data_IF_725268227363
#
_entry.id   IF_725268227363
#
_cell.length_a   1.000
_cell.length_b   1.000
_cell.length_c   1.000
_cell.angle_alpha   90.00
_cell.angle_beta   90.00
_cell.angle_gamma   90.00
#
_symmetry.space_group_name_H-M   'P 1'
#
loop_
_entity.id
_entity.type
_entity.pdbx_description
1 polymer ?
#
# COMPACT_ATOMS: atom_id res chain seq x y z
N UNK A 1 23.11 10.92 -3.13
CA UNK A 1 23.18 9.40 -3.26
C UNK A 1 22.46 9.00 -2.36
N UNK A 2 21.38 7.60 -2.05
CA UNK A 2 20.34 7.77 -1.18
C UNK A 2 21.38 7.25 -0.20
N UNK A 3 20.34 6.64 1.25
CA UNK A 3 21.26 6.24 2.18
C UNK A 3 20.13 5.37 2.91
N UNK A 4 20.71 4.11 3.57
CA UNK A 4 19.45 2.48 4.35
C UNK A 4 18.93 3.57 4.84
N UNK A 5 19.12 4.90 5.75
CA UNK A 5 17.41 5.47 6.50
C UNK A 5 16.80 6.66 5.99
N UNK A 6 17.26 6.99 4.13
CA UNK A 6 16.47 8.05 3.52
C UNK A 6 15.84 7.03 2.87
N UNK A 7 15.43 5.46 2.77
CA UNK A 7 15.30 4.61 2.38
C UNK A 7 14.11 3.27 3.38
N UNK A 8 14.42 3.74 4.23
CA UNK A 8 13.41 2.64 5.07
C UNK A 8 12.79 4.08 6.07
N UNK A 9 12.62 5.31 6.11
CA UNK A 9 11.93 6.28 6.97
C UNK A 9 10.72 6.61 5.77
N UNK A 10 10.88 6.82 4.51
CA UNK A 10 9.71 7.50 3.81
C UNK A 10 9.07 5.59 3.35
N UNK A 11 9.72 4.25 3.26
CA UNK A 11 9.36 3.51 2.62
C UNK A 11 8.48 3.11 4.26
N UNK A 12 8.90 3.60 5.52
CA UNK A 12 8.18 3.48 6.43
C UNK A 12 6.74 3.96 6.73
N UNK A 13 6.68 5.23 5.97
CA UNK A 13 5.67 5.97 6.12
C UNK A 13 4.43 5.75 4.78
N UNK A 14 5.34 5.51 3.46
CA UNK A 14 4.21 4.95 2.22
C UNK A 14 3.36 3.72 2.81
N UNK A 15 4.22 2.72 3.41
CA UNK A 15 3.49 1.52 3.65
C UNK A 15 2.90 1.61 5.08
N UNK A 16 2.42 2.58 5.77
CA UNK A 16 1.60 2.49 6.72
C UNK A 16 0.42 2.67 6.86
N UNK A 17 0.46 4.22 5.43
CA UNK A 17 -0.71 4.39 5.01
C UNK A 17 -1.14 3.78 3.87
N UNK A 18 -0.34 3.41 2.95
CA UNK A 18 -0.60 2.63 2.00
C UNK A 18 -1.81 1.34 2.45
N UNK A 19 -1.07 0.49 3.11
CA UNK A 19 -1.94 -0.89 4.34
C UNK A 19 -3.22 -0.04 4.51
N UNK A 20 -2.59 0.51 5.27
CA UNK A 20 -4.16 1.66 6.41
C UNK A 20 -5.18 1.87 4.84
N UNK A 21 -4.73 2.44 3.52
CA UNK A 21 -5.74 2.95 2.98
C UNK A 21 -6.42 1.60 1.98
N UNK A 22 -5.64 0.82 2.21
CA UNK A 22 -6.09 -1.01 1.60
C UNK A 22 -7.43 -1.37 2.73
N UNK A 23 -6.69 -1.06 3.95
CA UNK A 23 -8.30 -1.63 4.74
C UNK A 23 -9.13 -0.71 4.41
N UNK A 24 -8.87 0.40 4.67
CA UNK A 24 -9.96 1.47 4.89
C UNK A 24 -11.19 1.77 3.75
N UNK A 25 -10.34 0.88 2.40
CA UNK A 25 -11.34 1.00 1.48
C UNK A 25 -12.03 -0.33 1.13
N UNK A 26 -11.53 -1.16 2.17
CA UNK A 26 -12.29 -3.17 2.13
C UNK A 26 -13.16 -2.87 2.69
N UNK A 27 -13.38 -1.95 3.91
CA UNK A 27 -14.06 -2.27 5.36
C UNK A 27 -15.17 -0.97 4.39
N UNK A 28 -15.25 0.24 3.95
CA UNK A 28 -16.15 0.71 3.55
C UNK A 28 -16.47 0.09 2.40
N UNK A 29 -16.13 -0.40 1.52
CA UNK A 29 -16.73 -0.86 0.75
C UNK A 29 -17.70 -2.70 1.24
N UNK A 30 -17.22 -2.93 1.93
CA UNK A 30 -17.71 -4.09 2.46
C UNK A 30 -19.21 -3.78 3.62
N UNK A 31 -19.12 -2.68 4.37
CA UNK A 31 -20.01 -2.05 5.30
C UNK A 31 -21.15 -1.03 3.97
N UNK A 32 -20.68 -0.34 3.10
CA UNK A 32 -21.99 0.01 1.90
C UNK A 32 -21.65 0.13 0.47
N UNK A 33 -21.56 -1.36 0.08
CA UNK A 33 -21.43 -1.30 -1.42
C UNK A 33 -21.78 -0.03 -2.32
N UNK A 34 -22.76 0.00 -1.98
CA UNK A 34 -24.32 1.23 -2.87
C UNK A 34 -23.64 2.79 -2.89
N UNK A 35 -23.43 2.95 -1.40
CA UNK A 35 -22.79 4.13 -1.03
C UNK A 35 -21.42 4.58 -1.18
N UNK A 36 -20.98 3.46 -1.43
CA UNK A 36 -19.51 3.57 -1.64
C UNK A 36 -18.86 5.05 -2.89
N UNK A 37 -17.55 5.77 -1.77
CA UNK A 37 -17.42 6.48 -2.32
C UNK A 37 -15.48 6.74 -1.79
N UNK A 38 -14.61 6.63 -2.58
CA UNK A 38 -13.39 6.78 -2.40
C UNK A 38 -13.04 8.05 -1.52
N UNK A 39 -12.12 7.64 -0.83
CA UNK A 39 -11.50 9.13 0.16
C UNK A 39 -9.93 9.61 -0.57
N UNK A 40 -9.44 10.41 -0.62
CA UNK A 40 -7.49 10.80 -0.23
C UNK A 40 -7.59 10.17 0.68
N UNK A 41 -7.64 10.17 1.78
CA UNK A 41 -7.43 9.79 3.41
C UNK A 41 -8.74 9.41 3.80
N UNK A 42 -8.17 8.45 4.93
CA UNK A 42 -9.18 7.75 6.04
C UNK A 42 -9.36 7.86 7.12
N UNK A 43 -10.55 8.07 7.84
CA UNK A 43 -10.49 8.19 9.50
C UNK A 43 -10.54 7.07 9.89
N UNK A 44 -9.76 7.24 11.36
CA UNK A 44 -9.86 5.48 11.73
C UNK A 44 -10.41 5.18 12.35
N UNK A 45 -11.98 5.72 12.76
CA UNK A 45 -13.15 5.31 12.82
C UNK A 45 -13.67 4.15 11.92
N UNK A 46 -13.14 4.41 10.69
CA UNK A 46 -14.01 3.31 9.73
C UNK A 46 -13.35 2.12 10.24
N UNK A 47 -14.79 0.95 10.03
CA UNK A 47 -14.59 -0.19 9.94
C UNK A 47 -15.48 -0.87 11.20
N UNK A 48 -16.35 0.13 12.37
CA UNK A 48 -17.61 -0.16 13.02
C UNK A 48 -16.23 -0.99 14.39
N UNK A 49 -15.20 -1.16 14.71
CA UNK A 49 -14.47 -1.76 15.61
C UNK A 49 -14.35 -0.47 16.60
N UNK A 50 -14.62 0.29 17.29
CA UNK A 50 -14.82 1.46 17.84
C UNK A 50 -13.16 1.66 18.71
N UNK A 51 -12.64 2.62 17.17
CA UNK A 51 -11.40 3.33 17.50
C UNK A 51 -11.48 3.76 19.39
N UNK A 52 -10.42 3.64 20.09
CA UNK A 52 -10.81 3.95 21.28
C UNK A 52 -10.36 5.44 21.06
N UNK A 53 -11.37 5.69 22.26
CA UNK A 53 -12.03 7.37 22.21
C UNK A 53 -10.44 8.60 22.33
N UNK A 54 -8.90 8.14 22.58
CA UNK A 54 -7.92 8.55 22.73
C UNK A 54 -7.15 8.90 21.34
N UNK A 55 -7.62 7.64 20.36
CA UNK A 55 -7.02 7.95 18.61
C UNK A 55 -7.31 9.20 17.93
N UNK A 56 -6.88 9.74 17.43
CA UNK A 56 -7.27 11.08 16.64
C UNK A 56 -7.97 10.76 15.30
N UNK A 57 -8.71 10.76 15.08
CA UNK A 57 -10.20 10.72 13.71
C UNK A 57 -8.98 10.40 12.89
N UNK A 58 -8.23 11.86 12.73
CA UNK A 58 -7.44 12.74 11.67
C UNK A 58 -6.39 11.63 11.53
N UNK A 59 -5.92 10.72 12.22
CA UNK A 59 -4.42 9.90 12.49
C UNK A 59 -3.62 9.95 11.04
N UNK A 60 -4.28 9.81 9.76
CA UNK A 60 -3.55 9.36 8.79
C UNK A 60 -2.98 10.88 8.29
N UNK A 61 -4.02 11.66 8.41
CA UNK A 61 -3.04 12.93 7.87
C UNK A 61 -2.47 13.79 8.70
N UNK A 62 -2.28 13.24 10.52
CA UNK A 62 -1.24 13.63 11.18
C UNK A 62 0.06 12.70 10.73
N UNK A 63 -0.09 11.76 10.46
CA UNK A 63 0.90 10.75 9.99
C UNK A 63 1.87 11.52 9.00
N UNK A 64 0.70 11.61 7.61
CA UNK A 64 1.34 12.16 6.29
C UNK A 64 1.85 13.63 6.86
N UNK A 65 1.53 14.41 7.45
CA UNK A 65 2.00 16.02 7.14
C UNK A 65 2.52 15.88 8.42
N UNK A 66 2.99 15.05 9.48
CA UNK A 66 3.85 15.26 10.34
C UNK A 66 4.96 14.49 10.37
N UNK A 67 4.87 13.38 9.53
CA UNK A 67 5.95 12.87 8.78
C UNK A 67 6.82 13.08 7.84
N UNK A 68 6.53 14.13 6.73
CA UNK A 68 6.47 14.04 5.76
C UNK A 68 7.41 15.52 5.92
N UNK A 69 6.98 16.14 7.03
CA UNK A 69 7.45 17.78 7.97
C UNK A 69 8.69 17.39 8.69
N UNK A 70 8.57 15.71 9.46
CA UNK A 70 9.91 15.68 10.03
C UNK A 70 10.71 14.99 9.30
N UNK A 71 10.67 14.49 8.60
CA UNK A 71 11.89 13.70 6.93
C UNK A 71 12.00 15.04 6.80
N UNK A 72 11.16 16.33 5.96
CA UNK A 72 11.93 17.09 5.11
C UNK A 72 12.90 17.98 6.58
N UNK A 73 12.90 17.50 7.85
CA UNK A 73 13.48 18.83 8.34
C UNK A 73 15.11 17.32 8.43
N UNK A 74 14.66 16.54 8.73
CA UNK A 74 15.99 15.77 8.66
C UNK A 74 16.80 15.56 7.27
N UNK A 75 16.20 15.88 6.25
CA UNK A 75 16.79 15.94 4.55
C UNK A 75 17.41 17.88 4.75
N UNK A 76 16.33 18.57 4.86
CA UNK A 76 17.19 19.52 4.97
C UNK A 76 18.24 20.49 5.86
N UNK A 77 17.93 20.03 7.07
CA UNK A 77 18.74 20.38 8.16
C UNK A 77 19.78 19.43 9.40
N UNK A 78 19.48 18.28 8.99
CA UNK A 78 20.63 17.63 9.52
C UNK A 78 21.12 16.71 8.79
N UNK A 79 20.56 16.38 7.40
CA UNK A 79 21.85 16.09 6.43
C UNK A 79 22.80 17.06 5.74
N UNK A 80 22.28 17.94 5.86
CA UNK A 80 23.21 19.37 5.43
C UNK A 80 24.08 19.96 6.36
N UNK A 81 23.89 19.69 7.84
CA UNK A 81 24.78 20.06 8.35
C UNK A 81 24.41 21.66 8.78
N UNK A 82 23.24 22.14 8.28
CA UNK A 82 23.10 23.26 8.51
C UNK A 82 24.00 24.19 7.43
N UNK A 83 24.70 23.72 6.99
CA UNK A 83 25.35 24.57 5.83
C UNK A 83 25.03 24.13 4.36
N UNK A 84 23.43 24.73 4.48
CA UNK A 84 22.88 24.95 3.32
C UNK A 84 23.65 26.30 1.86
N UNK A 85 24.14 27.12 3.03
CA UNK A 85 25.12 28.61 1.67
C UNK A 85 26.91 28.41 2.31
N UNK A 86 27.20 27.93 1.02
CA UNK A 86 28.63 28.13 0.70
C UNK A 86 29.34 29.20 0.02
N UNK A 87 30.19 30.01 0.60
CA UNK A 87 30.48 31.01 -0.66
C UNK A 87 29.89 31.92 -1.31
N UNK A 88 28.93 32.27 -0.44
CA UNK A 88 27.82 33.38 -1.11
C UNK A 88 27.02 32.88 -1.97
N UNK A 89 26.97 31.32 -2.16
CA UNK A 89 26.01 30.47 -3.14
C UNK A 89 25.37 29.08 -2.49
N UNK A 90 24.39 28.87 -2.77
CA UNK A 90 23.93 27.14 -2.43
C UNK A 90 25.00 26.34 -2.47
N UNK A 91 25.14 25.57 -1.70
CA UNK A 91 26.48 24.58 -1.54
C UNK A 91 25.98 23.47 -2.76
N UNK A 92 26.74 23.22 -3.85
CA UNK A 92 26.13 21.83 -4.20
C UNK A 92 26.48 20.36 -3.97
N UNK A 93 27.06 20.52 -3.18
CA UNK A 93 26.77 19.15 -2.23
C UNK A 93 25.54 18.78 -1.62
N UNK A 94 24.71 19.80 -1.27
CA UNK A 94 23.58 19.32 -0.34
C UNK A 94 22.22 19.54 -1.38
N UNK A 95 22.59 20.25 -2.91
CA UNK A 95 21.62 20.14 -4.04
C UNK A 95 20.27 19.00 -3.78
N UNK A 96 20.76 17.96 -3.85
CA UNK A 96 20.33 16.57 -3.40
C UNK A 96 19.53 16.64 -2.54
N UNK A 97 19.87 17.12 -1.33
CA UNK A 97 18.93 16.98 -0.03
C UNK A 97 17.80 18.50 0.04
N UNK A 98 18.18 19.40 -0.75
CA UNK A 98 16.94 20.31 -1.18
C UNK A 98 16.04 20.10 -1.96
N UNK A 99 16.21 19.42 -2.84
CA UNK A 99 15.29 18.63 -3.92
C UNK A 99 14.82 17.65 -3.48
N UNK A 100 15.22 16.34 -2.67
CA UNK A 100 14.47 15.65 -1.72
C UNK A 100 13.28 16.73 -0.63
N UNK A 101 14.03 17.63 -0.29
CA UNK A 101 13.05 18.42 0.62
C UNK A 101 11.98 19.25 0.12
N UNK A 102 11.75 19.86 -1.02
CA UNK A 102 11.08 20.37 -2.23
C UNK A 102 9.69 19.27 -1.92
N UNK A 103 10.27 18.01 -2.73
CA UNK A 103 9.42 17.05 -3.15
C UNK A 103 8.46 16.77 -1.70
N UNK A 104 9.81 16.40 -0.07
CA UNK A 104 8.71 16.06 1.21
C UNK A 104 7.63 17.11 1.40
N UNK A 105 8.37 18.50 1.06
CA UNK A 105 7.11 19.82 0.82
C UNK A 105 5.80 19.33 -0.04
N UNK A 106 5.91 18.98 -0.95
CA UNK A 106 4.36 19.05 -1.34
C UNK A 106 3.79 17.37 -1.11
N UNK A 107 4.04 16.33 -0.23
CA UNK A 107 3.60 15.50 0.56
C UNK A 107 2.96 16.39 2.04
N UNK A 108 4.12 17.39 2.73
CA UNK A 108 3.29 17.79 3.73
C UNK A 108 2.27 19.13 3.35
N UNK A 109 2.14 19.79 1.93
CA UNK A 109 1.12 20.71 1.85
C UNK A 109 -0.14 19.74 1.31
N UNK A 110 0.11 18.76 0.94
CA UNK A 110 -1.30 17.74 1.01
C UNK A 110 -2.33 17.56 2.48
N UNK A 111 -0.89 17.18 3.28
CA UNK A 111 -1.66 17.06 4.70
C UNK A 111 -1.95 17.98 5.12
N UNK A 112 -1.47 19.19 5.08
CA UNK A 112 -2.20 20.11 5.38
C UNK A 112 -3.40 21.05 4.91
N UNK A 113 -3.38 20.52 3.17
CA UNK A 113 -4.59 21.17 2.71
C UNK A 113 -5.70 20.19 2.86
N UNK A 114 -5.66 18.90 3.72
CA UNK A 114 -6.24 17.69 3.94
C UNK A 114 -6.95 18.09 5.26
N UNK A 115 -6.42 18.57 6.38
CA UNK A 115 -6.48 18.65 7.76
C UNK A 115 -7.24 20.07 7.41
N UNK A 116 -7.36 21.19 6.86
CA UNK A 116 -7.61 22.18 6.57
C UNK A 116 -8.92 22.05 6.10
N UNK A 117 -9.17 21.21 5.31
CA UNK A 117 -10.67 21.15 4.98
C UNK A 117 -11.75 20.15 5.63
N UNK A 118 -11.37 19.54 6.81
CA UNK A 118 -11.78 18.87 7.89
C UNK A 118 -12.08 19.71 8.82
N UNK A 119 -11.32 21.24 9.17
CA UNK A 119 -11.61 21.87 10.15
C UNK A 119 -12.87 23.00 10.11
N UNK A 120 -13.94 22.57 10.53
CA UNK A 120 -15.36 23.79 10.20
C UNK A 120 -15.40 24.87 9.98
N UNK A 121 -14.08 25.39 10.57
CA UNK A 121 -14.14 27.05 10.32
C UNK A 121 -13.72 27.33 9.18
N UNK A 122 -12.61 26.60 8.17
CA UNK A 122 -12.18 26.36 7.62
C UNK A 122 -12.68 25.92 5.94
N UNK A 123 -13.40 24.52 6.31
CA UNK A 123 -14.17 23.74 5.18
C UNK A 123 -15.40 24.88 4.94
N UNK A 124 -15.94 26.07 5.22
CA UNK A 124 -16.95 27.02 5.41
C UNK A 124 -16.21 28.08 4.27
N UNK A 125 -14.56 28.21 4.20
CA UNK A 125 -14.12 29.04 3.34
C UNK A 125 -13.19 28.41 1.86
N UNK A 126 -13.24 27.40 2.79
CA UNK A 126 -13.06 26.34 1.14
C UNK A 126 -12.86 24.90 1.57
N UNK A 127 -14.00 24.20 0.86
CA UNK A 127 -14.30 23.01 0.92
C UNK A 127 -14.02 22.85 -0.69
N UNK A 128 -12.91 21.81 -0.30
CA UNK A 128 -12.02 20.79 -1.42
C UNK A 128 -13.12 19.59 -1.80
N UNK A 129 -13.59 19.22 -2.31
CA UNK A 129 -14.17 17.93 -2.60
C UNK A 129 -12.96 17.14 -3.06
N UNK A 130 -13.16 15.62 -2.56
CA UNK A 130 -12.45 14.59 -2.51
C UNK A 130 -11.30 14.55 -3.73
N UNK A 131 -12.00 14.58 -4.66
CA UNK A 131 -11.26 14.62 -6.21
C UNK A 131 -10.43 15.71 -6.19
N UNK A 132 -10.67 16.77 -5.48
CA UNK A 132 -9.46 17.75 -5.67
C UNK A 132 -8.31 17.72 -4.42
N UNK A 133 -8.90 16.86 -3.48
CA UNK A 133 -7.92 16.32 -2.53
C UNK A 133 -6.82 14.93 -3.13
N UNK A 134 -7.33 14.45 -4.25
CA UNK A 134 -6.53 13.49 -4.87
C UNK A 134 -6.00 14.19 -5.91
N UNK A 135 -6.32 14.91 -6.61
CA UNK A 135 -5.24 15.77 -7.31
C UNK A 135 -4.33 16.08 -6.94
N UNK A 136 -4.72 16.97 -5.64
CA UNK A 136 -3.38 17.14 -5.46
C UNK A 136 -2.21 16.48 -4.55
N UNK A 137 -2.79 15.14 -4.11
CA UNK A 137 -2.16 14.02 -4.23
C UNK A 137 -0.90 13.73 -5.26
N UNK A 138 -2.10 13.55 -6.31
CA UNK A 138 -1.36 13.12 -7.41
C UNK A 138 -0.33 14.22 -8.03
N UNK A 139 -0.65 15.45 -7.58
CA UNK A 139 0.89 16.52 -7.54
C UNK A 139 1.54 16.53 -7.09
N UNK A 140 1.92 15.71 -5.42
CA UNK A 140 3.04 15.18 -4.86
C UNK A 140 3.57 13.71 -5.40
N UNK A 141 2.93 12.92 -5.58
CA UNK A 141 3.61 12.05 -6.53
C UNK A 141 3.85 11.89 -7.43
N UNK A 142 3.33 12.84 -8.06
CA UNK A 142 4.32 13.82 -9.66
C UNK A 142 5.25 14.66 -9.51
N UNK A 143 5.35 15.24 -8.62
CA UNK A 143 6.88 15.94 -7.65
C UNK A 143 7.66 14.61 -7.41
N UNK A 144 7.55 13.78 -6.07
CA UNK A 144 8.29 12.45 -6.51
C UNK A 144 8.44 11.66 -7.72
N UNK A 145 7.78 11.74 -8.97
CA UNK A 145 8.26 10.88 -10.10
C UNK A 145 9.01 11.61 -10.87
N UNK A 146 8.93 12.91 -10.74
CA UNK A 146 9.63 14.07 -11.73
C UNK A 146 11.63 13.37 -10.69
N UNK A 147 11.33 14.06 -9.47
CA UNK A 147 12.88 13.64 -8.79
C UNK A 147 13.47 12.41 -9.20
N UNK A 148 12.93 11.81 -8.63
CA UNK A 148 13.36 10.15 -8.93
C UNK A 148 13.41 9.95 -10.59
N UNK A 149 13.31 10.22 -11.45
CA UNK A 149 12.95 9.63 -12.81
C UNK A 149 14.43 10.77 -13.10
N UNK A 150 14.66 11.88 -12.69
CA UNK A 150 16.20 12.50 -13.22
C UNK A 150 17.65 12.07 -12.45
N UNK A 151 16.96 11.59 -11.30
CA UNK A 151 18.31 11.10 -9.86
C UNK A 151 18.07 9.36 -10.75
N UNK A 152 17.23 8.99 -11.20
CA UNK A 152 17.60 7.68 -11.68
C UNK A 152 18.25 7.89 -13.06
N UNK A 153 18.18 8.58 -13.70
CA UNK A 153 18.95 9.11 -15.03
C UNK A 153 20.43 9.07 -14.90
N UNK A 154 21.04 9.65 -13.76
CA UNK A 154 22.26 9.99 -12.77
C UNK A 154 22.86 8.14 -12.94
N UNK A 155 22.26 7.35 -12.04
CA UNK A 155 22.79 6.12 -11.43
C UNK A 155 22.64 5.57 -12.66
N UNK A 156 23.67 4.42 -12.64
CA UNK A 156 24.40 3.46 -13.75
C UNK A 156 23.86 1.82 -13.22
N UNK A 157 24.12 0.92 -14.07
CA UNK A 157 23.75 -0.45 -13.11
C UNK A 157 22.48 -0.52 -12.40
N UNK A 158 23.34 -1.16 -11.37
CA UNK A 158 22.40 -1.94 -10.37
C UNK A 158 21.10 -1.20 -9.66
N UNK A 159 21.99 -0.04 -9.35
CA UNK A 159 21.75 1.07 -8.75
C UNK A 159 20.58 2.23 -9.31
N UNK A 160 20.58 2.21 -10.59
CA UNK A 160 19.94 2.46 -11.73
C UNK A 160 18.71 1.93 -11.68
N UNK A 161 18.39 0.40 -11.88
CA UNK A 161 17.70 -0.51 -12.39
C UNK A 161 16.88 -0.42 -11.11
N UNK A 162 17.22 -0.40 -9.89
CA UNK A 162 16.19 -0.40 -8.38
C UNK A 162 15.79 0.97 -8.76
N UNK A 163 16.15 2.17 -8.77
CA UNK A 163 15.65 3.52 -8.71
C UNK A 163 14.16 3.12 -10.22
N UNK A 164 14.59 2.75 -11.18
CA UNK A 164 13.82 3.01 -12.20
C UNK A 164 12.47 1.75 -11.93
N UNK A 165 12.59 1.10 -11.62
CA UNK A 165 11.52 0.11 -10.83
C UNK A 165 10.46 0.94 -9.97
N UNK A 166 11.41 2.21 -8.94
CA UNK A 166 10.50 2.96 -8.46
C UNK A 166 9.85 3.92 -8.71
N UNK A 167 10.62 4.71 -10.12
CA UNK A 167 10.00 5.38 -10.74
C UNK A 167 8.52 4.87 -11.50
N UNK A 168 8.61 3.65 -11.99
CA UNK A 168 7.26 2.96 -12.57
C UNK A 168 6.12 2.58 -11.41
N UNK A 169 6.41 2.24 -10.28
CA UNK A 169 5.67 2.02 -9.19
C UNK A 169 5.24 3.74 -9.06
N UNK A 170 5.59 4.96 -8.51
CA UNK A 170 5.54 5.84 -8.10
C UNK A 170 4.43 6.23 -9.17
N UNK A 171 4.84 6.34 -10.37
CA UNK A 171 3.97 6.36 -11.49
C UNK A 171 2.91 5.47 -11.51
N UNK A 172 2.65 4.65 -11.10
CA UNK A 172 1.28 3.71 -10.99
C UNK A 172 0.66 4.59 -9.86
N UNK A 173 0.94 5.05 -9.01
CA UNK A 173 0.91 6.09 -7.38
C UNK A 173 -0.25 7.42 -8.15
N UNK A 174 0.81 7.73 -8.98
CA UNK A 174 0.21 9.00 -9.83
C UNK A 174 -1.19 8.55 -11.12
N UNK A 175 -0.96 7.77 -11.07
CA UNK A 175 -2.03 7.19 -12.45
C UNK A 175 -3.48 6.81 -11.47
N UNK A 176 -2.92 5.72 -10.84
CA UNK A 176 -4.24 5.31 -9.62
C UNK A 176 -4.91 6.99 -8.83
N UNK A 177 -3.98 7.58 -8.30
CA UNK A 177 -4.66 9.02 -7.49
C UNK A 177 -5.24 9.96 -8.92
N UNK A 178 -4.92 9.68 -10.17
CA UNK A 178 -5.71 10.67 -10.71
C UNK A 178 -7.42 9.93 -11.24
N UNK A 179 -7.16 8.52 -11.59
CA UNK A 179 -8.64 7.77 -11.61
C UNK A 179 -9.23 7.85 -10.80
N UNK A 180 -8.43 8.08 -8.86
CA UNK A 180 -9.73 8.02 -7.84
C UNK A 180 -10.21 9.97 -7.94
N UNK A 181 -9.55 10.91 -8.73
CA UNK A 181 -10.60 12.07 -9.06
C UNK A 181 -11.16 11.82 -10.11
N UNK A 182 -10.97 11.08 -10.97
CA UNK A 182 -12.13 10.90 -12.18
C UNK A 182 -12.94 9.67 -12.16
N UNK A 183 -12.86 8.52 -10.96
CA UNK A 183 -14.05 7.71 -10.92
C UNK A 183 -13.99 7.88 -9.55
N UNK A 184 -14.82 8.37 -8.43
CA UNK A 184 -14.82 8.39 -7.44
C UNK A 184 -15.59 7.27 -6.14
N UNK A 185 -16.73 6.26 -7.41
CA UNK A 185 -17.61 5.62 -7.01
C UNK A 185 -16.61 3.97 -7.59
N UNK A 186 -15.64 3.87 -7.93
CA UNK A 186 -14.81 2.81 -8.37
C UNK A 186 -14.06 2.85 -7.08
N UNK A 187 -14.64 1.16 -6.83
CA UNK A 187 -13.85 0.28 -5.28
C UNK A 187 -12.27 -0.29 -6.10
N UNK A 188 -12.33 -0.85 -7.35
CA UNK A 188 -10.88 -1.17 -7.76
C UNK A 188 -9.86 -0.37 -7.80
N UNK A 189 -9.95 1.07 -8.29
CA UNK A 189 -9.10 2.36 -8.41
C UNK A 189 -9.05 2.71 -6.63
N UNK A 190 -9.71 2.38 -5.51
CA UNK A 190 -9.42 3.13 -4.37
C UNK A 190 -8.33 1.97 -3.96
N UNK A 191 -8.94 0.59 -3.63
CA UNK A 191 -7.99 -0.43 -3.55
C UNK A 191 -6.63 -0.64 -3.93
N UNK A 192 -6.35 -0.30 -5.56
CA UNK A 192 -5.45 0.23 -6.42
C UNK A 192 -4.69 0.68 -5.99
N UNK A 193 -5.40 2.20 -5.50
CA UNK A 193 -4.35 3.64 -4.93
C UNK A 193 -3.67 3.03 -3.59
N UNK A 194 -4.24 2.41 -2.64
CA UNK A 194 -3.74 2.34 -1.22
C UNK A 194 -2.79 1.00 -1.56
N UNK A 195 -2.90 -0.19 -2.53
CA UNK A 195 -2.07 -1.03 -2.91
C UNK A 195 -0.71 -0.63 -3.56
N UNK A 196 -1.49 0.19 -4.51
CA UNK A 196 0.26 1.09 -5.59
C UNK A 196 0.88 2.18 -4.16
N UNK A 197 0.41 2.53 -3.28
CA UNK A 197 1.44 3.32 -1.82
C UNK A 197 2.06 2.24 -1.48
N UNK A 198 1.28 1.12 -0.89
CA UNK A 198 1.73 0.38 0.05
C UNK A 198 2.89 -0.42 -0.89
N UNK A 199 2.95 -0.99 -1.84
CA UNK A 199 3.95 -1.50 -2.88
C UNK A 199 5.01 -0.50 -3.21
N UNK A 200 4.88 0.66 -3.47
CA UNK A 200 5.88 2.23 -3.28
C UNK A 200 6.77 1.67 -1.99
N UNK A 201 6.01 2.01 -0.48
CA UNK A 201 6.88 1.56 0.63
C UNK A 201 7.71 0.40 0.64
N UNK A 202 6.94 -0.64 0.36
CA UNK A 202 7.67 -2.30 0.44
C UNK A 202 8.75 -1.87 -0.40
N UNK A 203 8.87 -1.02 -2.00
CA UNK A 203 9.75 -1.13 -2.94
C UNK A 203 11.25 -0.28 -2.45
N UNK A 204 10.59 0.81 -1.20
CA UNK A 204 11.84 1.36 -0.68
C UNK A 204 11.98 0.47 -0.04
N UNK A 205 12.08 -0.42 1.02
CA UNK A 205 12.29 -1.03 1.80
C UNK A 205 13.35 -2.17 1.05
N UNK A 206 12.64 -2.80 0.11
CA UNK A 206 13.51 -3.65 -0.28
C UNK A 206 14.74 -3.14 -1.33
N UNK A 207 14.75 -2.08 -1.37
CA UNK A 207 16.33 -0.76 -2.08
C UNK A 207 17.21 -0.79 -1.18
N UNK A 208 16.57 -0.23 -0.18
CA UNK A 208 17.02 -0.68 1.43
C UNK A 208 18.12 -1.61 1.52
N UNK A 209 17.32 -2.65 2.20
CA UNK A 209 18.17 -3.83 2.48
C UNK A 209 18.78 -4.32 1.13
N UNK A 210 18.72 -4.18 -0.43
CA UNK A 210 19.25 -4.73 -1.32
C UNK A 210 20.61 -4.23 -1.67
N UNK A 211 20.31 -2.58 -1.80
CA UNK A 211 21.83 -1.37 -1.98
C UNK A 211 22.65 -0.99 -1.22
N UNK A 212 21.42 -0.76 0.12
CA UNK A 212 22.29 -0.60 1.46
C UNK A 212 22.53 -1.18 2.64
N UNK A 213 22.06 -2.14 2.48
CA UNK A 213 21.94 -3.50 3.78
C UNK A 213 22.20 -4.60 3.44
N UNK A 214 22.69 -5.69 3.74
CA UNK A 214 23.22 -7.00 3.99
C UNK A 214 22.33 -7.81 3.01
N UNK A 215 21.75 -7.61 2.12
CA UNK A 215 21.14 -8.14 1.10
C UNK A 215 21.55 -8.26 -0.66
N UNK A 216 23.34 -7.58 -0.11
CA UNK A 216 23.46 -7.23 -1.82
C UNK A 216 23.83 -8.68 -2.77
N UNK A 217 23.08 -8.79 -3.89
CA UNK A 217 23.14 -9.87 -4.38
C UNK A 217 25.12 -10.02 -5.06
N UNK A 218 25.04 -11.50 -4.45
CA UNK A 218 26.25 -12.05 -5.11
C UNK A 218 27.39 -11.67 -6.25
N UNK A 219 27.99 -11.19 -6.52
CA UNK A 219 28.94 -10.97 -7.66
C UNK A 219 28.99 -9.31 -7.74
N UNK A 220 28.27 -8.25 -6.91
CA UNK A 220 28.24 -6.79 -6.45
C UNK A 220 28.42 -6.70 -5.25
N UNK A 221 29.46 -5.64 -5.63
CA UNK A 221 30.38 -4.99 -4.18
C UNK A 221 29.66 -3.47 -4.16
N UNK A 222 29.94 -2.90 -3.20
CA UNK A 222 29.81 -1.69 -2.79
C UNK A 222 31.62 -1.10 -2.91
N UNK A 223 31.78 0.00 -3.57
CA UNK A 223 33.01 0.64 -3.94
C UNK A 223 33.09 1.90 -2.72
N UNK A 224 34.45 2.57 -2.35
CA UNK A 224 34.66 3.25 -1.82
C UNK A 224 33.76 4.39 -1.49
N UNK A 225 33.23 5.10 -2.36
CA UNK A 225 32.44 6.11 -2.59
C UNK A 225 30.93 5.57 -2.24
N UNK A 226 30.60 4.07 -2.00
CA UNK A 226 29.18 4.03 -1.61
C UNK A 226 28.60 3.49 -3.25
N UNK A 227 28.82 3.15 -4.65
CA UNK A 227 28.70 3.05 -5.80
C UNK A 227 28.65 1.54 -5.84
N UNK A 228 27.93 1.03 -6.03
CA UNK A 228 26.80 -0.32 -6.73
C UNK A 228 27.76 -0.90 -7.89
N UNK A 229 28.83 -1.74 -7.69
CA UNK A 229 29.38 -2.42 -9.05
C UNK A 229 29.35 -3.82 -9.00
N UNK A 230 28.79 -4.31 -9.96
CA UNK A 230 28.89 -5.55 -10.37
C UNK A 230 30.19 -6.13 -11.01
N UNK A 231 31.03 -7.38 -10.42
CA UNK A 231 32.12 -7.36 -11.16
C UNK A 231 32.09 -8.21 -12.75
N UNK A 232 30.91 -8.44 -13.26
CA UNK A 232 30.34 -9.02 -14.31
C UNK A 232 28.96 -8.88 -14.86
N UNK A 233 29.09 -8.35 -16.27
CA UNK A 233 27.48 -7.86 -17.08
C UNK A 233 26.91 -9.51 -16.90
N UNK A 234 26.81 -10.30 -16.46
CA UNK A 234 25.99 -11.41 -16.44
C UNK A 234 25.51 -11.36 -14.64
N UNK A 235 26.30 -10.80 -13.84
CA UNK A 235 26.11 -11.12 -12.38
C UNK A 235 25.19 -9.81 -12.31
N UNK A 236 25.59 -8.50 -13.21
CA UNK A 236 24.56 -7.50 -12.92
C UNK A 236 22.92 -7.90 -13.59
N UNK A 237 23.22 -8.38 -14.77
CA UNK A 237 21.56 -9.08 -15.09
C UNK A 237 21.38 -10.06 -14.29
N UNK A 238 21.49 -11.27 -13.23
CA UNK A 238 21.19 -12.45 -12.44
C UNK A 238 20.95 -11.06 -11.05
N UNK A 239 21.56 -9.96 -11.17
CA UNK A 239 21.17 -9.05 -9.63
C UNK A 239 20.03 -8.34 -9.96
N UNK A 240 19.52 -7.75 -11.75
CA UNK A 240 18.17 -7.41 -12.46
C UNK A 240 17.19 -8.03 -12.28
N UNK A 241 17.43 -9.43 -12.95
CA UNK A 241 16.38 -10.82 -12.80
C UNK A 241 15.80 -10.93 -11.43
N UNK A 242 16.78 -10.75 -10.41
CA UNK A 242 16.33 -10.91 -8.73
C UNK A 242 15.57 -10.17 -9.06
N UNK A 243 15.87 -8.29 -8.74
CA UNK A 243 14.97 -7.39 -8.60
C UNK A 243 13.29 -7.53 -9.50
N UNK A 244 13.59 -8.20 -10.35
CA UNK A 244 11.94 -8.23 -11.18
C UNK A 244 11.12 -9.60 -10.44
N UNK A 245 12.17 -10.29 -10.11
CA UNK A 245 11.48 -11.62 -9.26
C UNK A 245 10.93 -11.40 -7.52
N UNK A 246 11.81 -10.43 -7.35
CA UNK A 246 11.41 -9.31 -5.95
C UNK A 246 10.29 -8.42 -6.23
N UNK A 247 9.99 -7.75 -7.17
CA UNK A 247 8.92 -6.93 -7.34
C UNK A 247 7.67 -7.60 -7.68
N UNK A 248 7.54 -9.07 -8.27
CA UNK A 248 6.49 -9.80 -8.07
C UNK A 248 5.85 -10.42 -7.20
N UNK A 249 7.03 -10.63 -6.55
CA UNK A 249 6.66 -11.08 -5.15
C UNK A 249 6.21 -9.94 -4.02
N UNK A 250 6.15 -9.11 -3.75
CA UNK A 250 6.05 -8.12 -3.06
C UNK A 250 4.55 -7.67 -4.39
N UNK A 251 4.27 -7.36 -5.29
CA UNK A 251 3.35 -7.30 -5.60
C UNK A 251 2.03 -8.00 -5.35
N UNK A 252 2.05 -9.78 -5.53
CA UNK A 252 1.82 -11.09 -5.14
C UNK A 252 1.29 -10.20 -3.44
N UNK A 253 2.03 -9.90 -2.45
CA UNK A 253 1.96 -9.88 -1.07
C UNK A 253 1.20 -9.02 -0.89
N UNK A 254 0.96 -7.41 -1.78
CA UNK A 254 0.21 -6.76 -1.36
C UNK A 254 -1.28 -6.76 -1.96
N UNK A 255 -1.26 -7.62 -3.20
CA UNK A 255 -2.68 -8.55 -3.77
C UNK A 255 -2.95 -9.27 -2.57
N UNK A 256 -2.84 -10.38 -1.99
CA UNK A 256 -2.73 -11.09 -0.92
C UNK A 256 -3.62 -10.27 0.41
N UNK A 257 -2.79 -9.47 0.41
CA UNK A 257 -3.22 -8.64 1.86
C UNK A 257 -4.25 -7.74 1.09
N UNK A 258 -4.93 -6.97 0.58
CA UNK A 258 -5.67 -6.69 0.19
C UNK A 258 -7.18 -7.77 -0.10
N UNK A 259 -7.16 -8.95 -0.72
CA UNK A 259 -8.05 -9.74 -0.44
C UNK A 259 -8.00 -10.29 0.36
N UNK A 260 -6.74 -10.32 1.59
CA UNK A 260 -6.77 -10.74 3.49
C UNK A 260 -8.14 -9.57 3.78
N UNK A 261 -7.92 -8.25 3.71
CA UNK A 261 -8.34 -6.89 3.97
C UNK A 261 -9.87 -7.29 3.76
N UNK A 262 -10.49 -7.24 2.34
CA UNK A 262 -11.37 -7.54 1.83
C UNK A 262 -12.23 -8.69 2.32
N UNK A 263 -11.96 -9.80 2.61
CA UNK A 263 -12.12 -11.32 3.36
C UNK A 263 -12.39 -10.84 5.37
N UNK A 264 -11.72 -10.17 5.49
CA UNK A 264 -11.86 -9.84 7.22
C UNK A 264 -13.19 -8.62 7.20
N UNK A 265 -13.03 -8.21 6.46
CA UNK A 265 -14.21 -6.47 6.08
C UNK A 265 -15.43 -7.49 5.94
N UNK A 266 -15.54 -7.95 5.06
CA UNK A 266 -16.94 -9.18 4.36
C UNK A 266 -17.51 -9.71 5.64
N UNK A 267 -16.75 -10.20 6.41
CA UNK A 267 -17.22 -10.98 7.84
C UNK A 267 -17.24 -10.19 8.85
N UNK A 268 -17.06 -9.05 8.86
CA UNK A 268 -17.32 -8.06 9.76
C UNK A 268 -18.33 -6.84 9.71
N UNK A 269 -18.91 -6.64 8.28
CA UNK A 269 -19.76 -6.13 8.10
C UNK A 269 -21.19 -7.08 8.09
N UNK A 270 -21.02 -8.13 6.99
CA UNK A 270 -22.00 -8.94 6.55
C UNK A 270 -22.41 -8.59 4.79
N UNK A 271 -21.47 -8.80 4.28
CA UNK A 271 -21.43 -8.94 2.76
C UNK A 271 -22.35 -9.63 2.56
N UNK A 272 -23.66 -9.08 1.53
CA UNK A 272 -24.91 -9.79 1.38
C UNK A 272 -24.50 -11.00 0.52
N UNK A 273 -23.76 -10.63 -0.60
CA UNK A 273 -23.42 -11.78 -1.53
C UNK A 273 -22.67 -13.32 -0.77
N UNK A 274 -21.96 -12.67 0.14
CA UNK A 274 -21.00 -13.68 1.06
C UNK A 274 -22.22 -14.62 2.13
N UNK A 275 -23.36 -13.49 2.94
CA UNK A 275 -24.06 -14.23 3.69
C UNK A 275 -25.20 -15.23 2.67
N UNK A 276 -25.50 -14.92 1.41
CA UNK A 276 -26.48 -15.82 0.07
C UNK A 276 -25.26 -16.87 0.43
N UNK A 277 -24.14 -16.97 -0.20
CA UNK A 277 -23.17 -17.89 -0.22
C UNK A 277 -23.27 -19.14 0.17
N UNK A 278 -22.94 -18.27 2.27
CA UNK A 278 -22.68 -18.98 2.86
C UNK A 278 -23.84 -19.80 3.17
N UNK A 279 -24.99 -19.04 3.06
CA UNK A 279 -26.25 -20.15 3.49
C UNK A 279 -26.63 -20.93 2.51
N UNK A 280 -25.84 -20.31 1.48
CA UNK A 280 -26.47 -21.58 0.05
C UNK A 280 -25.21 -23.39 0.40
N UNK A 281 -24.34 -22.28 0.55
CA UNK A 281 -23.42 -24.04 1.06
C UNK A 281 -23.33 -24.47 2.63
N UNK A 282 -24.01 -23.88 3.44
CA UNK A 282 -24.61 -24.56 4.69
C UNK A 282 -26.00 -25.10 4.55
N UNK A 283 -27.31 -24.89 3.52
CA UNK A 283 -28.03 -25.54 2.86
C UNK A 283 -27.48 -27.30 2.48
N UNK A 284 -26.27 -26.60 1.23
CA UNK A 284 -26.00 -27.55 0.97
C UNK A 284 -25.31 -28.84 1.19
N UNK A 285 -24.83 -28.88 2.44
CA UNK A 285 -24.37 -29.69 3.58
C UNK A 285 -25.10 -30.47 3.96
N UNK A 286 -26.20 -29.20 4.99
CA UNK A 286 -27.43 -30.23 5.72
C UNK A 286 -28.21 -30.86 4.84
N UNK A 287 -28.25 -30.73 3.80
CA UNK A 287 -29.09 -31.27 2.30
C UNK A 287 -28.24 -32.63 3.02
N UNK A 288 -27.23 -33.17 2.33
CA UNK A 288 -26.49 -33.62 2.14
C UNK A 288 -26.13 -34.67 3.77
N UNK A 289 -25.94 -34.16 4.71
CA UNK A 289 -26.52 -35.22 5.93
C UNK A 289 -27.46 -35.45 6.16
N UNK A 290 -28.90 -34.99 6.02
CA UNK A 290 -29.88 -35.58 5.93
C UNK A 290 -30.43 -36.19 5.07
N UNK A 291 -30.15 -36.63 3.42
CA UNK A 291 -29.71 -37.03 2.85
C UNK A 291 -29.28 -38.62 3.21
N UNK A 292 -27.65 -38.54 3.58
CA UNK A 292 -26.84 -39.31 4.64
C UNK A 292 -27.89 -40.11 5.32
N UNK A 293 -28.23 -39.58 6.39
CA UNK A 293 -28.97 -40.21 7.41
C UNK A 293 -30.85 -41.12 6.91
N UNK A 294 -31.33 -40.38 5.59
CA UNK A 294 -32.33 -41.40 5.60
C UNK A 294 -31.92 -42.53 5.01
N UNK A 295 -31.08 -42.67 4.21
CA UNK A 295 -30.34 -43.73 3.45
C UNK A 295 -30.05 -45.14 4.51
N UNK A 296 -29.47 -44.19 5.63
CA UNK A 296 -29.10 -45.08 6.50
C UNK A 296 -30.67 -46.06 7.62
N UNK A 297 -31.41 -45.26 7.48
CA UNK A 297 -33.06 -46.05 7.78
C UNK A 297 -33.74 -46.92 7.13
N UNK A 298 -33.72 -46.64 5.73
CA UNK A 298 -34.31 -47.50 4.76
C UNK A 298 -33.05 -48.86 4.81
N UNK A 299 -32.04 -48.81 4.82
CA UNK A 299 -31.18 -50.01 5.33
C UNK A 299 -31.87 -51.17 6.77
N UNK A 300 -31.92 -50.35 7.59
CA UNK A 300 -32.45 -51.12 8.97
C UNK A 300 -33.90 -51.91 8.79
N UNK A 301 -34.94 -51.05 7.66
CA UNK A 301 -35.97 -51.84 7.77
C UNK A 301 -36.10 -53.02 6.38
N UNK A 302 -34.98 -52.94 5.80
CA UNK A 302 -35.41 -54.35 4.97
C UNK A 302 -34.54 -55.90 5.07
N UNK A 303 -34.47 -56.14 6.75
CA UNK A 303 -33.79 -57.35 7.13
C UNK A 303 -35.04 -58.25 8.27
N UNK A 304 -36.42 -57.97 8.03
CA UNK A 304 -37.26 -58.94 8.19
C UNK A 304 -37.25 -59.86 7.52
N UNK A 305 -36.36 -61.20 8.07
CA UNK A 305 -36.37 -62.15 7.65
C UNK A 305 -37.84 -63.04 7.55
N UNK A 306 -38.73 -64.11 6.61
CA UNK A 306 -39.12 -64.58 7.09
C UNK A 306 -38.74 -65.85 6.85
N UNK A 307 -39.79 -66.22 8.77
CA UNK A 307 -39.53 -68.01 8.89
C UNK A 307 -40.42 -68.41 8.18
N UNK A 308 -39.82 -69.87 7.69
CA UNK A 308 -40.25 -70.25 7.04
C UNK A 308 -40.85 -71.92 8.19
N UNK A 309 -41.99 -72.30 7.82
CA UNK A 309 -42.47 -73.57 8.18
C UNK A 309 -42.84 -74.26 7.36
N UNK A 310 -41.38 -75.57 7.36
CA UNK A 310 -41.64 -76.47 7.01
C UNK A 310 -41.33 -77.71 8.37
N UNK A 311 -42.55 -78.98 8.34
CA UNK A 311 -42.31 -79.83 9.17
C UNK A 311 -40.95 -81.27 8.82
N UNK A 312 -40.37 -81.57 9.33
CA UNK A 312 -40.69 -83.03 9.61
C UNK A 312 -39.53 -83.43 10.54
#
# INVERSE_FOLDING_TARGET
MGSFKGHVLPGTLFLAVGAWHEWAAAARFAADPRGFRLRAWNPVDVGGGGAPAWLPAHLELYVIAGGAFLDMCVEVLYSTHLHIFADGGINPAHLNDLEHGGMLLMFFLFGILALLSQKTRVCRYLPLPEGALCLVASTAFMAELLLFYFHSTTHQGLEGYYHYLLVVVVALCVATTVLGALLPASFPVDIASGAAIALQGLWFYQTAFTLYGPSLPAGCRRDADGHIDCHTHAAQERAEQLANFQLFGLVFLVCAYALGCFAVAAARHGHPDLATMHAKHVAAMEAQLAGAGAGERDRFVGSALPLEDTAI
#
